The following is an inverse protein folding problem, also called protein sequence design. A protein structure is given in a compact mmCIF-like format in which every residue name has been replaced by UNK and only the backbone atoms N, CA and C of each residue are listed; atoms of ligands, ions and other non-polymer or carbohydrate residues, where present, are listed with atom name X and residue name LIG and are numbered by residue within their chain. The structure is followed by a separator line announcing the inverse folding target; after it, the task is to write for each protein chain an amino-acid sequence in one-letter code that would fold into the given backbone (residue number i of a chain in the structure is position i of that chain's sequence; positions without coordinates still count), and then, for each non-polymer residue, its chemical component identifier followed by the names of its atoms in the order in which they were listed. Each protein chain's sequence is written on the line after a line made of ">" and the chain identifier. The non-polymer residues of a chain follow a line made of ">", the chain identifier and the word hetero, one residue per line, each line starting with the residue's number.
data_IF_356409260000
#
_entry.id   IF_356409260000
#
_cell.length_a   1.000
_cell.length_b   1.000
_cell.length_c   1.000
_cell.angle_alpha   90.00
_cell.angle_beta   90.00
_cell.angle_gamma   90.00
#
_symmetry.space_group_name_H-M   'P 1'
#
loop_
_entity.id
_entity.type
_entity.pdbx_description
1 polymer ?
#
# COMPACT_ATOMS: atom_id res chain seq x y z
N UNK A 1 -0.21 2.30 -17.66
CA UNK A 1 -1.54 2.13 -17.22
C UNK A 1 -2.35 2.17 -18.41
N UNK A 2 -3.52 0.90 -17.93
CA UNK A 2 -4.85 0.63 -19.01
C UNK A 2 -5.89 1.86 -19.13
N UNK A 3 -6.48 2.25 -20.20
CA UNK A 3 -7.14 2.98 -20.51
C UNK A 3 -8.66 2.72 -19.89
N UNK A 4 -8.88 4.13 -18.63
CA UNK A 4 -10.01 3.85 -18.07
C UNK A 4 -9.87 3.25 -16.24
N UNK A 5 -8.78 3.40 -15.80
CA UNK A 5 -8.00 3.33 -14.75
C UNK A 5 -8.56 4.34 -13.54
N UNK A 6 -9.04 3.76 -12.27
CA UNK A 6 -9.55 4.78 -11.73
C UNK A 6 -9.20 4.78 -9.87
N UNK A 7 -9.24 5.63 -9.27
CA UNK A 7 -8.68 5.44 -8.07
C UNK A 7 -8.98 4.54 -7.23
N UNK A 8 -10.61 3.80 -7.52
CA UNK A 8 -10.96 2.40 -6.86
C UNK A 8 -10.49 1.56 -7.40
N UNK A 9 -9.40 1.88 -8.20
CA UNK A 9 -8.39 0.16 -8.82
C UNK A 9 -7.88 0.31 -7.47
N UNK A 10 -6.98 1.15 -6.57
CA UNK A 10 -6.36 0.94 -5.55
C UNK A 10 -6.79 0.08 -4.23
N UNK A 11 -8.02 -0.10 -4.51
CA UNK A 11 -8.76 -0.66 -3.73
C UNK A 11 -9.47 -2.21 -4.19
N UNK A 12 -9.27 -2.12 -5.10
CA UNK A 12 -9.84 -3.61 -5.75
C UNK A 12 -8.83 -4.25 -5.78
N UNK A 13 -7.28 -3.68 -6.58
CA UNK A 13 -6.37 -4.78 -6.76
C UNK A 13 -5.43 -5.06 -5.04
N UNK A 14 -5.86 -4.26 -4.31
CA UNK A 14 -5.16 -4.72 -3.02
C UNK A 14 -6.62 -5.93 -2.09
N UNK A 15 -7.80 -6.00 -2.47
CA UNK A 15 -8.36 -7.07 -2.59
C UNK A 15 -8.55 -8.30 -3.20
N UNK A 16 -8.20 -8.09 -4.66
CA UNK A 16 -8.07 -9.07 -5.49
C UNK A 16 -6.92 -9.60 -4.73
N UNK A 17 -5.39 -9.13 -4.17
CA UNK A 17 -4.47 -10.12 -3.88
C UNK A 17 -4.67 -10.69 -2.71
N UNK A 18 -5.74 -10.16 -1.68
CA UNK A 18 -6.00 -10.70 -0.50
C UNK A 18 -6.73 -11.63 -0.91
N UNK A 19 -7.70 -11.98 -1.56
CA UNK A 19 -8.73 -13.01 -2.39
C UNK A 19 -7.49 -14.33 -2.52
N UNK A 20 -6.52 -13.58 -3.99
CA UNK A 20 -5.39 -14.37 -4.66
C UNK A 20 -4.64 -15.28 -3.67
N UNK A 21 -4.27 -14.52 -2.69
CA UNK A 21 -3.19 -15.25 -1.63
C UNK A 21 -3.88 -16.41 -0.43
N UNK A 22 -5.70 -16.31 0.05
CA UNK A 22 -6.13 -16.73 0.29
C UNK A 22 -6.76 -17.73 -0.41
N UNK A 23 -6.36 -17.90 -1.91
CA UNK A 23 -6.88 -18.97 -2.63
C UNK A 23 -5.93 -19.76 -3.39
N UNK A 24 -4.44 -19.23 -2.55
CA UNK A 24 -2.74 -19.75 -3.33
C UNK A 24 -2.73 -19.44 -4.42
N UNK A 25 -3.92 -18.44 -5.30
CA UNK A 25 -3.39 -18.39 -6.75
C UNK A 25 -2.46 -17.15 -6.87
N UNK A 26 -1.51 -17.94 -7.25
CA UNK A 26 0.23 -16.81 -6.77
C UNK A 26 0.16 -16.30 -8.16
N UNK A 27 -0.74 -16.50 -9.43
CA UNK A 27 -0.58 -15.51 -10.38
C UNK A 27 -1.33 -14.23 -10.42
N UNK A 28 -2.38 -14.74 -9.81
CA UNK A 28 -3.28 -13.52 -9.47
C UNK A 28 -2.56 -12.67 -8.26
N UNK A 29 -2.43 -13.63 -7.54
CA UNK A 29 -1.45 -12.26 -6.34
C UNK A 29 -0.51 -11.43 -6.71
N UNK A 30 0.66 -11.78 -7.66
CA UNK A 30 1.62 -10.96 -8.28
C UNK A 30 0.79 -10.02 -9.06
N UNK A 31 -0.26 -10.57 -10.16
CA UNK A 31 -0.49 -9.52 -10.75
C UNK A 31 -1.43 -8.16 -10.23
N UNK A 32 -2.00 -8.67 -9.09
CA UNK A 32 -3.09 -7.44 -8.53
C UNK A 32 -1.62 -6.93 -7.24
N UNK A 33 -0.49 -7.60 -7.09
CA UNK A 33 0.91 -6.42 -6.53
C UNK A 33 1.37 -5.71 -8.13
N UNK A 34 1.05 -5.99 -8.83
CA UNK A 34 1.93 -5.36 -9.54
C UNK A 34 0.84 -4.24 -10.07
N UNK A 35 -0.30 -4.37 -10.38
CA UNK A 35 -1.46 -3.23 -10.93
C UNK A 35 -1.86 -2.35 -9.63
N UNK A 36 -1.49 -3.27 -8.23
CA UNK A 36 -2.08 -2.38 -6.77
C UNK A 36 -0.43 -1.30 -7.01
N UNK A 37 0.53 -1.39 -7.43
CA UNK A 37 1.56 -0.43 -7.70
C UNK A 37 1.48 0.46 -8.38
N UNK A 38 1.03 0.05 -9.41
CA UNK A 38 0.88 0.78 -10.50
C UNK A 38 -0.18 2.06 -10.09
N UNK A 39 -1.61 1.52 -9.20
CA UNK A 39 -2.73 2.21 -9.24
C UNK A 39 -2.00 3.33 -7.86
N UNK A 40 -1.37 2.92 -7.13
CA UNK A 40 -0.17 3.46 -5.70
C UNK A 40 0.40 4.91 -6.85
N UNK A 41 1.01 4.65 -7.79
CA UNK A 41 2.07 5.84 -8.91
C UNK A 41 1.16 6.70 -9.10
N UNK A 42 -0.25 6.71 -9.76
CA UNK A 42 -1.02 7.13 -10.03
C UNK A 42 -1.85 8.26 -9.68
N UNK A 43 -2.47 7.47 -8.21
CA UNK A 43 -3.83 7.49 -7.39
C UNK A 43 -3.51 7.91 -6.61
N UNK A 44 -1.90 7.99 -5.65
CA UNK A 44 -1.70 7.98 -4.16
C UNK A 44 -2.34 9.57 -3.68
N UNK A 45 -3.12 10.06 -4.51
CA UNK A 45 -3.35 11.71 -3.85
C UNK A 45 -4.69 11.37 -3.49
N UNK A 46 -5.24 10.55 -4.48
CA UNK A 46 -6.89 10.34 -3.87
C UNK A 46 -7.19 9.93 -2.98
N UNK A 47 -8.63 10.08 -2.03
CA UNK A 47 -8.76 9.15 -0.80
C UNK A 47 -8.92 7.85 -0.74
N UNK A 48 -9.53 7.38 -2.10
CA UNK A 48 -8.73 5.87 -2.18
C UNK A 48 -7.78 5.35 -1.65
N UNK A 49 -6.49 5.84 -1.64
CA UNK A 49 -5.30 5.56 -1.03
C UNK A 49 -5.23 5.09 0.40
N UNK A 50 -5.88 6.30 1.66
CA UNK A 50 -6.44 5.77 2.80
C UNK A 50 -6.89 4.71 2.66
N UNK A 51 -7.90 4.28 2.14
CA UNK A 51 -8.70 3.13 2.45
C UNK A 51 -8.26 1.89 2.04
N UNK A 52 -7.38 1.86 0.96
CA UNK A 52 -6.46 1.07 0.15
C UNK A 52 -5.50 0.40 0.99
N UNK A 53 -4.86 1.15 1.70
CA UNK A 53 -3.74 1.25 2.70
C UNK A 53 -4.45 0.62 4.09
N UNK A 54 -5.39 1.41 4.17
CA UNK A 54 -6.40 0.63 5.57
C UNK A 54 -6.66 -0.96 5.61
N UNK A 55 -7.25 -1.25 4.47
CA UNK A 55 -7.33 -2.67 3.65
C UNK A 55 -6.58 -3.68 3.54
N UNK A 56 -5.35 -3.15 3.16
CA UNK A 56 -3.92 -3.83 3.00
C UNK A 56 -3.61 -4.06 4.23
N UNK A 57 -3.16 -3.36 5.45
CA UNK A 57 -2.77 -3.40 6.44
C UNK A 57 -3.75 -4.60 7.29
N UNK A 58 -4.95 -4.35 7.37
CA UNK A 58 -6.41 -5.11 8.11
C UNK A 58 -6.21 -6.71 7.38
N UNK A 59 -5.97 -6.74 6.01
CA UNK A 59 -6.40 -7.96 5.37
C UNK A 59 -4.98 -9.02 4.87
N UNK A 60 -3.44 -8.69 5.84
CA UNK A 60 -2.43 -8.92 5.44
C UNK A 60 -1.72 -8.97 6.68
N UNK A 61 -1.09 -10.34 6.73
CA UNK A 61 -0.36 -10.60 8.21
C UNK A 61 0.59 -9.58 8.32
N UNK A 62 1.88 -9.38 9.33
CA UNK A 62 3.12 -8.54 9.47
C UNK A 62 4.03 -8.92 8.58
N UNK A 63 4.25 -10.27 8.08
CA UNK A 63 5.18 -11.04 7.45
C UNK A 63 4.74 -11.23 5.38
N UNK A 64 3.54 -10.39 5.05
CA UNK A 64 3.66 -10.35 4.07
C UNK A 64 4.27 -8.44 3.69
N UNK A 65 4.87 -8.83 3.93
CA UNK A 65 6.09 -6.84 2.93
C UNK A 65 5.66 -6.94 1.69
N UNK A 66 4.62 -7.47 1.10
CA UNK A 66 4.46 -7.26 -0.65
C UNK A 66 4.03 -5.78 -0.95
N UNK A 67 2.25 -5.78 -0.57
CA UNK A 67 1.60 -4.78 -0.66
C UNK A 67 1.68 -3.52 1.07
N UNK A 68 2.15 -4.65 1.58
CA UNK A 68 3.00 -3.37 2.97
C UNK A 68 4.20 -2.59 2.46
N UNK A 69 4.98 -3.39 1.98
CA UNK A 69 6.02 -2.24 1.46
C UNK A 69 5.85 -1.22 0.83
N UNK A 70 4.57 -1.86 -0.78
CA UNK A 70 4.73 -0.81 -1.19
C UNK A 70 3.81 0.77 -0.79
N UNK A 71 2.92 0.51 0.17
CA UNK A 71 2.07 1.24 0.91
C UNK A 71 3.07 2.03 1.69
N UNK A 72 3.83 1.80 2.48
CA UNK A 72 5.29 2.39 3.35
C UNK A 72 6.38 3.26 2.28
N UNK A 73 6.63 2.71 0.85
CA UNK A 73 6.88 3.49 0.42
C UNK A 73 6.49 4.74 -0.34
N UNK A 74 5.06 4.31 -1.03
CA UNK A 74 4.35 5.77 -1.10
C UNK A 74 4.36 6.41 -0.56
N UNK A 75 3.94 6.33 1.14
CA UNK A 75 3.86 7.52 2.18
C UNK A 75 5.19 7.62 2.73
N UNK A 76 5.85 7.32 2.15
CA UNK A 76 7.49 7.75 2.26
C UNK A 76 8.24 8.89 1.34
N UNK A 77 7.03 8.82 -0.35
CA UNK A 77 7.71 9.50 -1.36
C UNK A 77 6.53 10.79 -1.06
N UNK A 78 5.54 10.65 -0.57
CA UNK A 78 4.69 11.66 -0.44
C UNK A 78 4.13 11.86 1.17
N UNK A 79 5.32 12.74 1.95
CA UNK A 79 4.72 12.35 2.94
C UNK A 79 4.07 13.61 3.73
N UNK A 80 3.16 14.42 2.51
CA UNK A 80 1.93 14.84 2.83
C UNK A 80 0.38 14.10 3.74
N UNK A 81 0.72 12.64 2.92
CA UNK A 81 0.08 11.74 3.19
C UNK A 81 -0.29 11.13 4.34
N UNK A 82 0.72 11.56 5.64
CA UNK A 82 0.03 11.45 7.23
C UNK A 82 -0.45 11.90 7.43
N UNK A 83 -1.45 13.50 6.98
CA UNK A 83 -2.20 13.86 7.14
C UNK A 83 -3.61 13.64 6.93
N UNK A 84 -3.24 12.84 6.06
CA UNK A 84 -4.63 11.49 5.89
C UNK A 84 -5.01 10.65 7.10
N UNK A 85 -6.57 10.91 7.05
CA UNK A 85 -6.94 10.44 8.41
C UNK A 85 -6.93 8.72 8.64
N UNK A 86 -6.45 8.01 7.85
CA UNK A 86 -6.55 6.44 7.67
C UNK A 86 -5.19 6.19 7.80
N UNK A 87 -4.21 6.91 7.06
CA UNK A 87 -2.92 6.63 7.42
C UNK A 87 -2.43 7.23 8.82
N UNK A 88 -3.06 8.18 9.16
CA UNK A 88 -2.73 8.75 10.53
C UNK A 88 -3.04 7.57 11.18
N UNK A 89 -4.37 7.31 11.48
CA UNK A 89 -4.93 5.87 12.04
C UNK A 89 -3.94 5.02 12.10
N UNK A 90 -3.64 4.60 10.54
CA UNK A 90 -2.72 3.39 10.81
C UNK A 90 -1.15 3.36 11.40
N UNK A 91 -0.43 4.46 11.39
CA UNK A 91 0.97 4.92 12.06
C UNK A 91 0.49 4.49 13.51
N UNK A 92 -0.69 5.13 14.18
CA UNK A 92 -0.81 5.15 15.52
C UNK A 92 -1.16 4.09 16.52
N UNK A 93 -1.93 2.70 15.36
CA UNK A 93 -2.71 1.72 15.42
C UNK A 93 -1.66 0.02 15.64
N UNK A 94 -0.35 0.42 14.19
CA UNK A 94 -0.07 -0.30 13.73
C UNK A 94 1.84 -0.06 13.96
N UNK A 95 2.15 -0.48 15.52
CA UNK A 95 3.62 -0.30 15.28
C UNK A 95 4.41 -0.73 14.54
N UNK A 96 4.41 -1.83 13.84
CA UNK A 96 5.33 -2.28 12.48
C UNK A 96 5.26 -1.63 11.52
N UNK A 97 4.00 -0.87 11.08
CA UNK A 97 4.05 0.46 10.21
C UNK A 97 4.46 1.44 10.60
N UNK A 98 4.71 1.99 11.53
CA UNK A 98 5.28 3.24 11.62
C UNK A 98 7.17 3.32 11.85
N UNK A 99 7.24 1.85 12.41
CA UNK A 99 9.11 1.41 12.05
C UNK A 99 9.25 1.33 10.85
N UNK A 100 8.31 0.18 9.90
CA UNK A 100 8.80 0.25 8.35
C UNK A 100 8.30 1.45 7.56
N UNK A 101 8.05 2.48 7.55
CA UNK A 101 7.79 3.62 7.37
C UNK A 101 9.22 4.41 7.65
N UNK A 102 9.18 4.51 8.58
CA UNK A 102 10.51 5.33 9.24
C UNK A 102 12.08 4.91 8.95
N UNK A 103 11.81 3.09 8.46
CA UNK A 103 13.17 2.61 7.66
C UNK A 103 13.25 2.76 6.60
N UNK A 104 12.14 2.79 5.91
CA UNK A 104 12.19 3.40 4.48
C UNK A 104 12.53 5.12 4.39
N UNK A 105 12.15 5.92 5.14
CA UNK A 105 12.32 7.31 5.30
C UNK A 105 14.22 7.43 5.76
N UNK A 106 14.63 6.69 6.14
CA UNK A 106 16.35 6.71 6.89
C UNK A 106 16.95 6.13 5.59
N UNK A 107 16.57 5.07 5.23
CA UNK A 107 17.17 4.51 3.95
C UNK A 107 17.23 5.53 2.58
N UNK A 108 16.03 6.42 2.39
CA UNK A 108 15.63 7.25 1.53
C UNK A 108 16.99 8.68 2.00
N UNK A 109 17.32 9.00 3.01
CA UNK A 109 17.94 10.55 3.77
C UNK A 109 19.15 9.72 3.40
N UNK A 110 19.55 8.79 3.58
CA UNK A 110 20.96 7.77 4.46
C UNK A 110 22.11 7.92 2.79
N UNK A 111 21.27 7.49 1.71
CA UNK A 111 21.85 7.51 0.09
C UNK A 111 23.12 6.62 0.48
N UNK A 112 23.28 5.57 0.66
CA UNK A 112 24.35 4.71 0.24
C UNK A 112 23.99 3.89 -1.09
#
# INVERSE_FOLDING_TARGET
>A
MAPGAHAADLLTHARMYAIADRLLVTGLKALAAAEFRLACLHFWKEPEFGLAAEYVFLSTPDEDKSLRSLVCKTIAEHSELVKDEKVDYLLKEHKGFAYDLLQEKVVKMGGV
#
